data_IF_168986240539
#
_entry.id   IF_168986240539
#
_cell.length_a   1.000
_cell.length_b   1.000
_cell.length_c   1.000
_cell.angle_alpha   90.00
_cell.angle_beta   90.00
_cell.angle_gamma   90.00
#
_symmetry.space_group_name_H-M   'P 1'
#
loop_
_entity.id
_entity.type
_entity.pdbx_description
1 polymer ?
#
# COMPACT_ATOMS: atom_id res chain seq x y z
N UNK A 1 10.74 -17.84 16.44
CA UNK A 1 9.76 -16.88 16.04
C UNK A 1 8.84 -18.24 15.29
N UNK A 2 7.44 -18.41 15.69
CA UNK A 2 6.68 -19.22 15.12
C UNK A 2 7.22 -19.01 13.41
N UNK A 3 6.90 -20.10 12.24
CA UNK A 3 6.58 -20.00 11.28
C UNK A 3 5.43 -19.17 10.50
N UNK A 4 4.49 -19.22 11.08
CA UNK A 4 3.52 -18.27 10.52
C UNK A 4 3.36 -16.83 10.83
N UNK A 5 4.09 -16.51 12.15
CA UNK A 5 4.39 -15.23 12.93
C UNK A 5 5.30 -14.44 11.96
N UNK A 6 6.32 -15.27 11.86
CA UNK A 6 6.83 -14.61 10.79
C UNK A 6 6.65 -14.55 9.43
N UNK A 7 5.81 -15.42 8.91
CA UNK A 7 5.22 -15.00 7.69
C UNK A 7 4.39 -14.16 7.42
N UNK A 8 4.02 -13.64 8.43
CA UNK A 8 3.09 -13.08 8.39
C UNK A 8 3.98 -11.51 8.93
N UNK A 9 4.92 -11.55 9.80
CA UNK A 9 6.07 -10.04 9.64
C UNK A 9 6.64 -9.66 8.59
N UNK A 10 7.10 -10.95 8.48
CA UNK A 10 8.13 -10.93 6.73
C UNK A 10 7.13 -10.07 5.69
N UNK A 11 5.31 -10.53 5.60
CA UNK A 11 4.41 -10.06 4.72
C UNK A 11 4.53 -8.24 4.49
N UNK A 12 4.66 -8.12 6.51
CA UNK A 12 4.31 -6.87 6.65
C UNK A 12 5.05 -5.83 5.89
N UNK A 13 6.38 -6.15 6.35
CA UNK A 13 7.94 -5.88 5.64
C UNK A 13 7.71 -5.49 4.45
N UNK A 14 7.20 -6.74 3.63
CA UNK A 14 7.19 -6.73 2.01
C UNK A 14 6.02 -5.39 1.63
N UNK A 15 4.60 -5.36 2.64
CA UNK A 15 3.66 -4.21 2.64
C UNK A 15 4.42 -2.87 3.00
N UNK A 16 5.05 -2.16 3.99
CA UNK A 16 5.77 -1.38 4.01
C UNK A 16 6.91 -1.02 2.99
N UNK A 17 7.72 -1.78 2.11
CA UNK A 17 8.69 -1.82 1.13
C UNK A 17 8.01 -1.80 -0.36
N UNK A 18 6.52 -1.91 -0.42
CA UNK A 18 6.06 -1.62 -1.51
C UNK A 18 5.17 -0.60 -1.62
N UNK A 19 4.50 -0.07 -0.53
CA UNK A 19 4.48 1.25 -0.14
C UNK A 19 5.70 2.18 -0.89
N UNK A 20 6.70 2.08 -0.03
CA UNK A 20 8.01 2.84 -0.18
C UNK A 20 8.31 2.92 -1.90
N UNK A 21 8.01 2.06 -2.17
CA UNK A 21 8.61 1.59 -3.49
C UNK A 21 7.70 2.56 -4.80
N UNK A 22 6.14 2.36 -4.42
CA UNK A 22 5.38 3.07 -5.20
C UNK A 22 5.56 4.42 -4.98
N UNK A 23 5.61 4.67 -3.67
CA UNK A 23 6.09 6.58 -3.36
C UNK A 23 7.25 7.02 -4.08
N UNK A 24 8.02 6.33 -4.52
CA UNK A 24 9.26 6.50 -5.13
C UNK A 24 9.25 6.49 -6.90
N UNK A 25 8.66 5.61 -7.36
CA UNK A 25 7.55 5.54 -8.49
C UNK A 25 7.34 6.72 -9.02
N UNK A 26 6.52 7.23 -7.90
CA UNK A 26 5.09 8.02 -8.08
C UNK A 26 6.14 9.61 -8.37
N UNK A 27 7.79 9.72 -7.73
CA UNK A 27 8.29 10.53 -7.86
C UNK A 27 8.61 10.98 -9.23
N UNK A 28 9.68 9.81 -9.53
CA UNK A 28 10.02 9.71 -10.47
C UNK A 28 9.26 9.89 -11.83
N UNK A 29 7.70 9.67 -12.13
CA UNK A 29 7.12 9.85 -13.04
C UNK A 29 7.17 11.56 -12.88
N UNK A 30 6.52 11.79 -11.30
CA UNK A 30 5.92 13.04 -11.50
C UNK A 30 7.15 14.41 -12.14
N UNK A 31 8.72 13.85 -11.90
CA UNK A 31 9.89 14.64 -12.24
C UNK A 31 9.62 14.31 -14.13
N UNK A 32 9.50 13.18 -14.33
CA UNK A 32 9.95 13.27 -15.66
C UNK A 32 8.34 14.24 -16.51
N UNK A 33 7.66 13.85 -15.81
CA UNK A 33 6.36 14.47 -16.43
C UNK A 33 5.92 15.93 -16.11
N UNK A 34 7.16 16.69 -15.57
CA UNK A 34 7.02 18.26 -15.17
C UNK A 34 7.68 19.41 -16.08
N UNK A 35 7.08 20.42 -15.88
CA UNK A 35 7.98 21.26 -17.15
C UNK A 35 9.32 21.48 -16.39
N UNK A 36 9.86 21.94 -17.67
CA UNK A 36 11.44 22.29 -17.65
C UNK A 36 12.21 22.78 -16.22
N UNK A 37 12.76 22.42 -15.17
CA UNK A 37 13.10 23.15 -14.56
C UNK A 37 12.39 23.48 -13.12
N UNK A 38 10.74 22.89 -12.95
CA UNK A 38 9.96 22.89 -11.74
C UNK A 38 10.04 21.96 -10.65
N UNK A 39 10.62 20.54 -11.12
CA UNK A 39 10.89 19.85 -10.36
C UNK A 39 12.11 19.24 -9.93
N UNK A 40 12.70 19.44 -8.57
CA UNK A 40 13.79 18.74 -8.07
C UNK A 40 13.99 17.83 -7.66
N UNK A 41 14.44 16.83 -7.70
CA UNK A 41 14.52 15.61 -6.73
C UNK A 41 15.40 15.63 -5.54
N UNK A 42 14.95 15.85 -4.61
CA UNK A 42 15.83 15.94 -3.19
C UNK A 42 16.42 14.07 -2.27
N UNK A 43 16.97 14.48 -1.97
CA UNK A 43 18.05 13.40 -1.21
C UNK A 43 17.05 12.56 -0.59
N UNK A 44 16.15 12.92 -0.11
CA UNK A 44 14.76 12.30 0.32
C UNK A 44 14.20 11.13 -0.32
N UNK A 45 14.45 10.97 -1.62
CA UNK A 45 13.55 10.19 -2.47
C UNK A 45 14.40 8.94 -2.62
N UNK A 46 15.71 9.39 -2.53
CA UNK A 46 16.78 8.03 -2.40
C UNK A 46 16.68 7.05 -1.36
N UNK A 47 16.81 7.67 -0.47
CA UNK A 47 16.30 7.07 1.29
C UNK A 47 14.86 6.42 0.89
N UNK A 48 13.93 6.55 0.58
CA UNK A 48 12.69 6.17 0.32
C UNK A 48 12.92 4.70 -0.50
N UNK A 49 13.67 4.88 -1.68
CA UNK A 49 13.68 3.92 -2.40
C UNK A 49 14.72 2.82 -1.59
N UNK A 50 16.08 3.24 -1.32
CA UNK A 50 16.86 2.33 0.08
C UNK A 50 15.74 1.66 0.92
N UNK A 51 15.15 2.15 2.02
CA UNK A 51 13.94 2.08 2.38
C UNK A 51 13.33 0.63 1.67
N UNK A 52 12.49 0.84 0.65
CA UNK A 52 11.40 -0.12 -0.06
C UNK A 52 12.14 -1.28 -0.41
N UNK A 53 13.64 -1.16 -0.82
CA UNK A 53 14.17 -2.15 -1.38
C UNK A 53 14.45 -3.18 -0.22
N UNK A 54 15.24 -2.44 0.99
CA UNK A 54 15.50 -3.24 2.29
C UNK A 54 14.70 -3.73 3.10
N UNK A 55 13.31 -3.34 2.78
CA UNK A 55 11.82 -4.40 3.80
C UNK A 55 11.73 -5.15 2.94
N UNK A 56 11.40 -4.53 1.76
CA UNK A 56 10.93 -5.67 0.48
C UNK A 56 12.05 -6.81 0.75
N UNK A 57 13.30 -6.60 0.64
CA UNK A 57 13.93 -7.70 0.48
C UNK A 57 14.64 -8.08 2.13
N UNK A 58 14.09 -7.72 2.90
CA UNK A 58 14.70 -8.93 4.61
C UNK A 58 12.74 -9.03 4.95
N UNK A 59 11.97 -8.30 4.16
CA UNK A 59 10.85 -9.20 4.38
C UNK A 59 10.22 -10.88 3.87
N UNK A 60 11.44 -10.57 2.17
CA UNK A 60 11.32 -12.25 1.37
C UNK A 60 12.35 -12.96 2.25
N UNK A 61 13.50 -12.34 2.91
CA UNK A 61 14.49 -13.08 3.69
C UNK A 61 14.43 -13.67 4.97
N UNK A 62 13.13 -12.99 5.70
CA UNK A 62 12.01 -13.37 6.87
C UNK A 62 11.32 -14.52 6.76
N UNK A 63 10.58 -14.43 6.06
CA UNK A 63 9.96 -15.61 5.30
C UNK A 63 10.48 -16.43 5.01
N UNK A 64 11.55 -16.36 4.41
CA UNK A 64 12.43 -17.89 4.27
C UNK A 64 13.26 -18.31 5.22
N UNK A 65 14.20 -17.61 6.17
CA UNK A 65 14.90 -18.27 7.11
C UNK A 65 14.53 -17.53 8.41
N UNK A 66 14.56 -17.73 9.61
CA UNK A 66 14.38 -16.80 10.78
C UNK A 66 15.94 -16.76 11.29
N UNK A 67 17.16 -15.94 10.29
CA UNK A 67 18.15 -16.13 10.31
C UNK A 67 18.14 -14.66 9.98
N UNK A 68 17.19 -14.01 9.13
CA UNK A 68 17.03 -12.90 9.11
C UNK A 68 16.25 -11.69 9.97
N UNK A 69 15.71 -12.26 10.68
CA UNK A 69 14.85 -12.23 12.30
C UNK A 69 15.29 -10.59 12.82
N UNK A 70 17.23 -10.77 13.00
CA UNK A 70 17.46 -9.45 13.31
C UNK A 70 17.75 -8.56 12.59
N UNK A 71 18.51 -8.74 11.06
CA UNK A 71 18.34 -7.65 10.49
C UNK A 71 16.85 -7.19 9.99
N UNK A 72 15.80 -7.89 9.88
CA UNK A 72 14.56 -7.30 9.78
C UNK A 72 14.48 -6.50 10.66
N UNK A 73 14.72 -6.86 11.87
CA UNK A 73 14.50 -5.66 13.54
C UNK A 73 15.08 -4.46 13.18
N UNK A 74 15.93 -4.27 12.62
CA UNK A 74 17.22 -3.28 12.22
C UNK A 74 16.71 -2.29 10.94
N UNK A 75 16.16 -3.02 9.90
CA UNK A 75 15.89 -2.42 8.59
C UNK A 75 14.40 -1.69 9.52
N UNK A 76 13.77 -2.36 10.13
CA UNK A 76 12.42 -1.94 10.48
C UNK A 76 12.35 -0.26 11.57
N UNK A 77 13.53 -0.89 12.79
CA UNK A 77 13.69 0.21 13.86
C UNK A 77 13.95 1.64 12.99
N UNK A 78 15.32 1.76 11.54
CA UNK A 78 15.42 2.20 11.00
C UNK A 78 14.64 3.18 10.09
N UNK A 79 13.63 2.38 9.40
CA UNK A 79 12.36 2.50 8.88
C UNK A 79 11.65 3.53 9.54
N UNK A 80 10.79 2.99 11.06
CA UNK A 80 10.18 3.61 11.81
C UNK A 80 10.74 5.14 12.25
N UNK A 81 12.42 5.02 12.28
CA UNK A 81 12.51 6.42 12.97
C UNK A 81 13.04 7.55 11.60
N UNK A 82 13.11 7.04 10.84
CA UNK A 82 13.06 7.77 9.57
C UNK A 82 11.92 8.36 9.10
N UNK A 83 10.94 8.02 9.07
CA UNK A 83 9.05 8.06 8.78
C UNK A 83 8.74 8.63 9.58
N UNK A 84 9.27 8.82 11.35
CA UNK A 84 8.55 9.78 12.44
C UNK A 84 9.20 10.89 12.24
N UNK A 85 10.73 11.14 11.71
CA UNK A 85 11.08 12.24 11.47
C UNK A 85 10.75 13.07 10.43
N UNK A 86 10.12 12.45 9.13
CA UNK A 86 9.15 12.83 7.62
C UNK A 86 8.67 13.72 8.40
N UNK A 87 7.09 12.38 9.00
CA UNK A 87 6.13 13.17 9.81
C UNK A 87 6.29 14.60 10.16
N UNK A 88 7.27 14.24 11.29
CA UNK A 88 7.59 15.45 11.81
C UNK A 88 7.87 16.86 11.20
N UNK A 89 8.90 16.64 10.50
CA UNK A 89 9.65 17.54 9.77
C UNK A 89 8.61 18.28 8.77
N UNK A 90 8.07 17.44 7.69
CA UNK A 90 7.37 17.57 6.72
C UNK A 90 5.89 18.27 6.94
N UNK A 91 5.57 17.76 8.40
CA UNK A 91 4.04 17.62 8.50
C UNK A 91 3.80 18.44 9.35
N UNK A 92 4.31 17.95 10.80
CA UNK A 92 3.70 18.65 11.57
C UNK A 92 4.23 19.90 12.12
N UNK A 93 5.26 20.14 11.96
CA UNK A 93 6.41 21.08 11.91
C UNK A 93 5.50 22.39 11.09
N UNK A 94 5.35 21.79 9.88
CA UNK A 94 4.96 22.61 8.55
C UNK A 94 3.28 23.28 9.21
N UNK A 95 2.55 22.20 9.49
CA UNK A 95 0.96 22.69 9.66
C UNK A 95 1.22 23.76 11.09
N UNK A 96 1.87 23.25 12.04
CA UNK A 96 1.91 24.14 13.07
C UNK A 96 2.29 25.79 13.10
N UNK A 97 3.43 26.07 11.66
CA UNK A 97 3.43 27.22 11.28
C UNK A 97 2.52 28.21 10.46
N UNK A 98 2.09 27.19 9.81
CA UNK A 98 1.06 27.71 8.65
C UNK A 98 -0.25 28.45 9.70
N UNK A 99 -0.76 28.23 10.49
CA UNK A 99 -1.93 28.40 11.32
C UNK A 99 -3.37 28.46 10.51
N UNK A 100 -3.31 27.20 9.59
CA UNK A 100 -4.20 26.89 8.60
C UNK A 100 -4.73 26.05 9.04
N UNK A 101 -5.84 25.69 8.72
CA UNK A 101 -6.61 23.81 8.49
C UNK A 101 -5.80 23.62 7.29
N UNK A 102 -4.83 23.77 6.91
CA UNK A 102 -4.27 22.96 5.40
C UNK A 102 -4.63 20.78 5.69
N UNK A 103 -5.26 20.73 4.67
CA UNK A 103 -5.29 18.66 4.49
C UNK A 103 -3.91 18.11 5.22
N UNK A 104 -3.90 17.23 5.79
CA UNK A 104 -3.13 16.20 6.98
C UNK A 104 -3.16 15.30 5.49
N UNK A 105 -1.61 15.09 5.21
CA UNK A 105 -1.91 13.54 4.28
C UNK A 105 -1.16 12.57 5.63
N UNK A 106 -2.21 11.65 5.69
CA UNK A 106 -1.50 10.30 6.25
C UNK A 106 -1.06 9.58 5.85
N UNK A 107 -0.29 9.61 4.43
CA UNK A 107 0.33 8.07 4.52
C UNK A 107 1.53 7.80 5.44
N UNK A 108 2.24 9.07 5.36
CA UNK A 108 3.74 9.04 6.71
C UNK A 108 3.85 8.44 7.83
N UNK A 109 2.21 8.85 8.50
CA UNK A 109 1.74 8.94 9.79
C UNK A 109 1.60 7.62 9.89
N UNK A 110 0.23 7.30 8.83
CA UNK A 110 0.11 5.72 8.85
C UNK A 110 1.32 4.49 8.70
N UNK A 111 2.02 5.18 7.85
CA UNK A 111 3.44 4.06 7.72
C UNK A 111 4.24 3.97 8.92
N UNK A 112 4.29 4.98 9.76
CA UNK A 112 4.80 5.22 10.89
C UNK A 112 4.66 4.31 12.45
N UNK A 113 3.28 4.49 12.47
CA UNK A 113 2.24 3.61 12.94
C UNK A 113 2.39 1.95 12.38
N UNK A 114 2.35 1.60 11.35
CA UNK A 114 2.42 0.71 10.59
C UNK A 114 3.80 -0.27 11.20
N UNK A 115 4.92 0.39 10.82
CA UNK A 115 6.36 0.27 11.31
C UNK A 115 6.69 -0.03 12.76
N UNK A 116 5.98 0.73 13.52
CA UNK A 116 6.09 0.52 14.85
C UNK A 116 5.08 -0.84 15.45
N UNK A 117 4.19 -0.89 15.00
CA UNK A 117 3.24 -2.01 14.98
C UNK A 117 4.20 -3.28 14.10
N UNK A 118 4.47 -3.44 13.76
CA UNK A 118 5.97 -4.36 13.06
C UNK A 118 7.04 -4.56 14.23
N UNK A 119 7.49 -3.39 14.24
CA UNK A 119 8.98 -3.32 15.00
C UNK A 119 8.33 -4.06 16.71
N UNK A 120 7.43 -3.50 17.33
CA UNK A 120 7.15 -4.35 18.42
C UNK A 120 6.59 -5.99 18.45
N UNK A 121 6.10 -6.26 17.32
CA UNK A 121 5.84 -7.56 16.85
C UNK A 121 7.00 -8.19 16.90
N UNK A 122 8.03 -7.66 16.04
CA UNK A 122 9.70 -8.12 16.14
C UNK A 122 10.16 -8.67 17.10
N UNK A 123 10.01 -7.43 18.36
CA UNK A 123 10.69 -7.78 19.85
C UNK A 123 10.31 -8.73 20.45
N UNK A 124 8.81 -8.60 20.57
CA UNK A 124 7.80 -9.11 21.70
C UNK A 124 7.71 -11.01 21.69
N UNK A 125 7.86 -11.11 19.98
CA UNK A 125 7.59 -11.93 19.06
C UNK A 125 7.81 -13.44 20.28
N UNK A 126 7.30 -14.51 20.67
CA UNK A 126 7.75 -15.71 21.43
C UNK A 126 8.56 -16.48 20.68
N UNK A 127 9.72 -16.66 21.49
CA UNK A 127 10.60 -17.22 21.05
C UNK A 127 10.80 -18.92 20.43
N UNK A 128 9.49 -19.59 21.27
CA UNK A 128 9.29 -21.28 21.09
C UNK A 128 8.40 -20.59 20.57
N UNK A 129 8.48 -22.16 19.34
CA UNK A 129 7.19 -22.46 18.66
C UNK A 129 6.02 -23.66 19.48
N UNK A 130 5.17 -22.45 20.00
CA UNK A 130 3.73 -23.19 20.21
C UNK A 130 3.55 -24.07 19.59
N UNK A 131 3.10 -25.48 19.86
CA UNK A 131 2.68 -26.47 19.32
C UNK A 131 1.60 -26.45 18.77
N UNK A 132 1.20 -26.14 17.17
CA UNK A 132 -0.14 -25.97 16.85
C UNK A 132 -0.45 -27.07 17.06
N UNK A 133 -2.10 -26.66 18.03
CA UNK A 133 -2.90 -28.32 18.13
C UNK A 133 -2.95 -29.17 16.88
N UNK A 134 -2.99 -29.75 16.67
CA UNK A 134 -3.86 -30.87 15.08
C UNK A 134 -5.02 -30.77 14.86
N UNK A 135 -5.84 -29.63 15.34
CA UNK A 135 -7.39 -29.31 15.07
C UNK A 135 -7.26 -29.71 13.58
N UNK A 136 -9.00 -30.39 13.35
CA UNK A 136 -9.38 -30.40 12.23
C UNK A 136 -9.14 -29.06 11.90
N UNK A 137 -8.32 -28.44 10.14
CA UNK A 137 -8.05 -27.28 9.71
C UNK A 137 -9.19 -27.39 8.30
N UNK A 138 -10.16 -27.96 8.06
CA UNK A 138 -11.22 -27.89 6.93
C UNK A 138 -12.13 -26.65 7.16
N UNK A 139 -11.73 -25.72 7.91
CA UNK A 139 -12.60 -24.49 7.91
C UNK A 139 -11.80 -23.86 7.26
N UNK A 140 -10.21 -23.74 7.34
CA UNK A 140 -9.01 -22.64 6.45
C UNK A 140 -9.42 -22.67 4.91
N UNK A 141 -9.97 -23.95 4.58
CA UNK A 141 -9.91 -24.20 2.85
C UNK A 141 -11.47 -23.09 2.56
N UNK A 142 -12.39 -22.50 3.56
CA UNK A 142 -13.50 -21.32 3.60
C UNK A 142 -12.87 -20.27 3.15
N UNK A 143 -11.99 -19.38 4.39
CA UNK A 143 -10.82 -18.59 4.16
C UNK A 143 -10.20 -18.59 3.10
N UNK A 144 -9.46 -19.48 2.33
CA UNK A 144 -8.68 -19.69 1.21
C UNK A 144 -9.65 -19.12 -0.34
N UNK A 145 -10.86 -19.44 -0.08
CA UNK A 145 -11.86 -19.30 -0.86
C UNK A 145 -12.33 -17.78 -1.20
N UNK A 146 -12.61 -17.70 0.28
CA UNK A 146 -13.06 -16.11 0.56
C UNK A 146 -11.89 -15.49 0.14
N UNK A 147 -11.01 -15.84 -0.16
CA UNK A 147 -9.54 -14.45 -0.48
C UNK A 147 -9.50 -14.50 -1.59
N UNK A 148 -9.75 -15.65 -2.32
CA UNK A 148 -9.71 -16.10 -4.18
C UNK A 148 -11.23 -14.88 -4.60
N UNK A 149 -12.16 -15.26 -3.87
CA UNK A 149 -13.20 -14.39 -4.21
C UNK A 149 -12.90 -13.04 -4.15
N UNK A 150 -12.63 -12.44 -2.99
CA UNK A 150 -12.08 -10.94 -3.09
C UNK A 150 -11.60 -10.09 -4.04
N UNK A 151 -10.33 -11.47 -4.18
CA UNK A 151 -9.17 -11.33 -5.30
C UNK A 151 -9.48 -11.21 -6.90
N UNK A 152 -10.89 -12.11 -7.10
CA UNK A 152 -11.63 -11.81 -8.60
C UNK A 152 -12.19 -10.47 -8.40
N UNK A 153 -13.00 -9.87 -7.92
CA UNK A 153 -13.57 -8.86 -7.52
C UNK A 153 -12.29 -7.94 -7.52
N UNK A 154 -11.32 -7.69 -7.16
CA UNK A 154 -10.44 -7.08 -7.19
C UNK A 154 -9.80 -6.46 -8.49
N UNK A 155 -9.71 -7.89 -9.13
CA UNK A 155 -9.28 -8.31 -10.72
C UNK A 155 -10.48 -7.36 -11.21
N UNK A 156 -10.80 -7.49 -11.31
CA UNK A 156 -12.35 -6.58 -12.36
C UNK A 156 -12.55 -5.40 -11.86
N UNK A 157 -12.22 -4.94 -10.52
CA UNK A 157 -12.71 -3.67 -10.52
C UNK A 157 -11.02 -3.25 -10.76
N UNK A 158 -9.82 -3.58 -11.11
CA UNK A 158 -8.92 -3.07 -11.17
C UNK A 158 -8.77 -2.95 -13.00
N UNK A 159 -9.18 -3.95 -13.29
CA UNK A 159 -9.13 -3.85 -14.97
C UNK A 159 -10.00 -2.74 -15.74
N UNK A 160 -11.46 -2.24 -14.84
CA UNK A 160 -12.24 -1.60 -15.21
C UNK A 160 -11.77 -0.33 -14.85
N UNK A 161 -11.24 0.07 -13.88
CA UNK A 161 -9.96 1.40 -13.51
C UNK A 161 -9.11 1.87 -14.23
N UNK A 162 -8.60 0.78 -14.75
CA UNK A 162 -7.70 1.00 -16.29
C UNK A 162 -8.18 1.39 -17.27
N UNK A 163 -9.03 0.81 -17.71
CA UNK A 163 -9.48 1.04 -18.74
C UNK A 163 -10.61 2.67 -18.71
N UNK A 164 -11.13 2.83 -17.23
CA UNK A 164 -11.86 4.31 -17.44
C UNK A 164 -10.85 5.47 -17.31
N UNK A 165 -9.15 5.26 -16.72
CA UNK A 165 -8.31 5.85 -16.46
C UNK A 165 -7.83 5.90 -17.59
N UNK A 166 -7.25 5.09 -18.64
CA UNK A 166 -6.78 5.30 -19.85
C UNK A 166 -7.73 6.30 -20.66
N UNK A 167 -8.94 5.65 -21.19
CA UNK A 167 -10.11 5.93 -22.25
C UNK A 167 -10.18 7.45 -21.79
N UNK A 168 -9.95 8.14 -20.96
CA UNK A 168 -10.27 9.47 -20.05
C UNK A 168 -8.66 10.35 -20.47
N UNK A 169 -8.03 9.41 -20.37
CA UNK A 169 -6.39 10.55 -20.40
C UNK A 169 -6.12 10.65 -22.46
N UNK A 170 -6.65 9.74 -22.97
CA UNK A 170 -6.93 9.68 -24.30
C UNK A 170 -8.15 10.67 -25.25
N UNK A 171 -9.28 11.21 -24.21
CA UNK A 171 -9.91 11.58 -24.88
C UNK A 171 -10.06 13.37 -24.89
N UNK A 172 -10.01 13.89 -26.22
CA UNK A 172 -9.80 15.06 -27.04
C UNK A 172 -11.06 15.97 -25.92
N UNK A 173 -11.72 15.69 -25.01
CA UNK A 173 -13.00 16.86 -24.35
C UNK A 173 -12.65 16.80 -22.84
N UNK A 174 -11.81 18.45 -23.61
CA UNK A 174 -11.54 19.54 -22.09
C UNK A 174 -11.97 19.58 -21.07
N UNK A 175 -13.60 18.96 -21.16
CA UNK A 175 -14.74 19.43 -20.56
C UNK A 175 -14.76 18.79 -19.21
N UNK A 176 -13.58 17.74 -18.62
CA UNK A 176 -14.14 16.48 -17.72
C UNK A 176 -12.37 15.86 -17.30
N UNK A 177 -11.46 16.75 -17.41
CA UNK A 177 -10.29 16.41 -16.96
C UNK A 177 -10.38 16.19 -15.42
N UNK A 178 -9.59 15.03 -15.32
CA UNK A 178 -9.11 14.42 -13.44
C UNK A 178 -8.39 15.77 -13.21
N UNK A 179 -8.61 16.02 -12.36
CA UNK A 179 -7.84 17.01 -11.14
C UNK A 179 -6.39 15.97 -10.39
N UNK A 180 -6.67 15.42 -10.27
CA UNK A 180 -5.75 14.30 -9.39
C UNK A 180 -5.37 13.24 -9.95
N UNK A 181 -6.47 12.54 -10.76
CA UNK A 181 -6.07 11.10 -11.01
C UNK A 181 -4.64 11.23 -12.56
N UNK A 182 -3.52 10.23 -12.09
CA UNK A 182 -2.50 10.51 -13.37
C UNK A 182 -2.36 9.36 -14.23
N UNK A 183 -1.48 9.36 -14.97
CA UNK A 183 -1.40 7.77 -15.79
C UNK A 183 -0.80 6.97 -14.79
N UNK A 184 -0.10 7.06 -13.66
CA UNK A 184 0.76 6.19 -13.01
C UNK A 184 -0.68 5.65 -12.26
N UNK A 185 -1.95 6.10 -12.10
CA UNK A 185 -3.06 5.22 -11.69
C UNK A 185 -3.58 4.56 -12.53
N UNK A 186 -3.39 4.64 -13.45
CA UNK A 186 -3.77 3.52 -14.71
C UNK A 186 -2.65 1.87 -14.86
N UNK A 187 -1.69 2.67 -14.55
CA UNK A 187 -0.81 1.67 -14.54
C UNK A 187 -0.27 0.88 -13.40
N UNK A 188 -0.85 1.54 -12.19
CA UNK A 188 -0.62 0.90 -10.51
C UNK A 188 -1.90 -0.15 -10.77
N UNK A 189 -3.35 0.19 -11.26
CA UNK A 189 -4.27 -0.82 -11.93
C UNK A 189 -3.79 -1.88 -12.32
N UNK A 190 -3.28 -1.73 -13.73
CA UNK A 190 -3.04 -3.09 -14.30
C UNK A 190 -1.79 -3.89 -13.68
N UNK A 191 -1.35 -2.99 -13.07
CA UNK A 191 -0.05 -3.97 -11.96
C UNK A 191 -0.97 -4.99 -11.01
N UNK A 192 -2.17 -4.44 -10.41
CA UNK A 192 -3.20 -4.63 -9.35
C UNK A 192 -3.65 -6.14 -9.82
N UNK A 193 -4.41 -5.56 -11.59
CA UNK A 193 -5.19 -6.75 -11.86
C UNK A 193 -4.57 -8.16 -11.97
N UNK A 194 -2.96 -7.60 -12.94
CA UNK A 194 -1.88 -9.22 -12.95
C UNK A 194 -1.61 -9.45 -10.92
N UNK A 195 -1.68 -9.07 -10.20
CA UNK A 195 -1.33 -9.69 -8.33
C UNK A 195 -2.86 -10.70 -8.06
N UNK A 196 -3.80 -10.01 -8.46
CA UNK A 196 -4.84 -9.87 -8.22
C UNK A 196 -5.44 -11.54 -9.03
N UNK A 197 -5.51 -11.67 -10.20
CA UNK A 197 -5.50 -12.90 -10.77
C UNK A 197 -4.45 -13.87 -10.33
N UNK A 198 -2.75 -13.75 -10.26
CA UNK A 198 -2.18 -14.54 -9.50
C UNK A 198 -2.65 -15.40 -8.34
N UNK A 199 -3.07 -13.89 -7.22
CA UNK A 199 -3.60 -14.84 -6.22
C UNK A 199 -4.53 -15.12 -6.23
N UNK A 200 -5.80 -14.74 -7.06
CA UNK A 200 -7.06 -15.61 -7.27
C UNK A 200 -6.32 -16.96 -7.50
N UNK A 201 -5.93 -17.29 -8.49
CA UNK A 201 -5.49 -18.80 -9.39
C UNK A 201 -5.04 -19.72 -8.22
N UNK A 202 -3.63 -18.63 -7.25
CA UNK A 202 -3.05 -19.38 -6.26
C UNK A 202 -4.02 -19.87 -5.19
N UNK A 203 -4.87 -19.08 -4.76
CA UNK A 203 -6.08 -19.70 -3.57
C UNK A 203 -6.15 -20.94 -3.70
N UNK A 204 -6.21 -21.52 -4.91
CA UNK A 204 -6.43 -23.00 -5.29
C UNK A 204 -5.80 -23.77 -4.91
N UNK A 205 -4.59 -23.57 -4.37
CA UNK A 205 -3.37 -24.69 -4.35
C UNK A 205 -2.48 -24.39 -3.30
N UNK A 206 -2.02 -22.70 -2.90
CA UNK A 206 -1.65 -22.45 -2.28
C UNK A 206 -1.47 -21.15 -1.89
N UNK A 207 -1.72 -20.67 -0.43
CA UNK A 207 -1.62 -19.05 -0.25
C UNK A 207 -0.01 -18.18 -0.12
N UNK A 208 0.81 -17.43 -0.70
CA UNK A 208 1.98 -17.01 -0.74
C UNK A 208 2.09 -15.95 0.36
N UNK A 209 2.65 -16.08 1.53
CA UNK A 209 2.87 -14.48 2.27
C UNK A 209 3.86 -13.46 1.45
N UNK A 210 4.47 -13.67 0.30
CA UNK A 210 5.06 -12.46 0.06
C UNK A 210 4.05 -11.80 -1.37
N UNK A 211 2.72 -12.73 -2.08
CA UNK A 211 1.73 -11.63 -2.40
C UNK A 211 0.73 -11.35 -1.27
N UNK A 212 0.68 -11.71 -0.33
CA UNK A 212 -0.37 -11.30 0.51
C UNK A 212 0.23 -9.85 0.78
N UNK A 213 1.73 -9.43 1.31
CA UNK A 213 2.43 -8.21 1.18
C UNK A 213 1.96 -7.49 0.69
N UNK A 214 2.17 -7.78 -1.12
CA UNK A 214 1.98 -6.75 -2.21
C UNK A 214 1.11 -6.82 -2.10
N UNK A 215 -0.17 -7.00 -1.92
CA UNK A 215 -1.86 -6.64 -1.37
C UNK A 215 -2.24 -6.12 -0.61
N UNK A 216 -1.38 -6.23 0.80
CA UNK A 216 -1.63 -5.53 2.03
C UNK A 216 -0.97 -3.91 1.76
N UNK A 217 0.47 -4.09 0.93
CA UNK A 217 1.07 -2.49 0.52
C UNK A 217 0.33 -1.91 -0.31
N UNK A 218 -0.53 -2.40 -1.40
CA UNK A 218 -1.27 -2.05 -1.90
C UNK A 218 -2.53 -1.29 -1.37
N UNK A 219 -2.90 -2.02 -0.45
CA UNK A 219 -4.27 -1.65 -0.11
C UNK A 219 -3.75 -0.19 0.77
N UNK A 220 -2.63 -0.25 1.26
CA UNK A 220 -2.15 0.84 2.31
C UNK A 220 -2.39 2.18 1.09
N UNK A 221 -1.63 2.30 -0.06
CA UNK A 221 -1.46 2.94 -1.20
C UNK A 221 -2.89 3.46 -1.54
N UNK A 222 -3.96 2.67 -1.59
CA UNK A 222 -5.07 2.93 -2.31
C UNK A 222 -6.27 3.60 -1.40
N UNK A 223 -5.96 2.99 -0.13
CA UNK A 223 -6.87 3.78 1.04
C UNK A 223 -5.84 5.41 1.45
N UNK A 224 -4.73 5.07 1.53
CA UNK A 224 -3.92 6.52 2.28
C UNK A 224 -4.04 7.63 0.60
N UNK A 225 -4.47 7.50 -0.19
CA UNK A 225 -4.77 8.01 -1.69
C UNK A 225 -6.31 8.46 -1.68
N UNK A 226 -6.88 7.86 -1.52
CA UNK A 226 -8.66 7.70 -1.46
C UNK A 226 -8.34 8.88 0.30
N UNK A 227 -7.99 8.66 1.35
CA UNK A 227 -8.32 9.65 2.67
C UNK A 227 -7.60 10.76 2.05
N UNK A 228 -6.44 11.10 1.22
CA UNK A 228 -5.82 12.44 1.35
C UNK A 228 -6.41 13.18 0.15
N UNK A 229 -7.39 12.11 -1.04
CA UNK A 229 -8.02 13.11 -1.97
C UNK A 229 -9.28 13.26 -1.56
N UNK A 230 -9.77 12.95 -0.42
CA UNK A 230 -11.13 13.45 0.64
C UNK A 230 -10.58 14.71 0.76
N UNK A 231 -9.95 14.43 1.56
CA UNK A 231 -9.52 15.68 2.56
C UNK A 231 -8.89 17.13 1.66
N UNK A 232 -8.66 17.05 0.43
CA UNK A 232 -8.43 17.75 -0.49
C UNK A 232 -9.93 18.40 -0.97
N UNK A 233 -10.03 17.39 -1.20
CA UNK A 233 -11.56 17.34 -2.45
C UNK A 233 -12.40 18.73 -1.11
N UNK A 234 -12.91 18.08 0.31
CA UNK A 234 -13.04 19.14 1.24
C UNK A 234 -12.66 20.49 1.37
N UNK A 235 -11.43 20.43 1.61
CA UNK A 235 -10.44 21.37 1.53
C UNK A 235 -10.88 22.60 0.54
N UNK A 236 -10.54 22.35 -1.02
CA UNK A 236 -10.94 22.97 -2.38
C UNK A 236 -12.36 23.38 -2.22
N UNK A 237 -13.39 22.44 -1.81
CA UNK A 237 -14.99 22.53 -1.84
C UNK A 237 -15.35 24.02 -0.58
N UNK A 238 -14.54 24.09 0.33
CA UNK A 238 -14.85 24.77 1.62
C UNK A 238 -14.23 26.20 1.23
N UNK A 239 -12.84 25.97 0.85
CA UNK A 239 -12.12 27.39 0.88
C UNK A 239 -11.77 27.82 -0.83
N UNK A 240 -11.82 27.08 -1.86
CA UNK A 240 -11.61 27.14 -3.20
C UNK A 240 -13.03 27.50 -4.53
N UNK A 241 -14.37 26.53 -3.89
CA UNK A 241 -15.66 26.89 -4.38
C UNK A 241 -15.21 26.15 -6.15
N UNK A 242 -14.35 25.28 -5.86
CA UNK A 242 -13.83 24.31 -7.00
C UNK A 242 -14.66 22.94 -6.57
N UNK A 243 -15.80 22.93 -8.17
CA UNK A 243 -16.62 21.73 -8.15
C UNK A 243 -15.88 20.34 -9.11
N UNK A 244 -15.66 19.40 -8.24
CA UNK A 244 -14.89 18.11 -9.17
C UNK A 244 -16.51 17.77 -9.86
N UNK A 245 -15.71 16.84 -11.16
CA UNK A 245 -16.47 16.32 -12.27
C UNK A 245 -16.63 14.80 -11.84
N UNK A 246 -17.69 14.13 -11.91
CA UNK A 246 -18.67 13.23 -11.56
C UNK A 246 -17.91 12.16 -12.05
N UNK A 247 -17.13 11.76 -12.97
CA UNK A 247 -16.11 11.19 -13.37
C UNK A 247 -14.69 11.06 -12.78
N UNK A 248 -14.31 11.96 -11.92
CA UNK A 248 -13.65 11.74 -10.79
C UNK A 248 -13.51 11.33 -9.39
N UNK A 249 -14.97 11.10 -9.32
CA UNK A 249 -15.56 10.33 -8.39
C UNK A 249 -15.33 8.83 -8.15
N UNK A 250 -15.72 8.45 -9.37
CA UNK A 250 -15.95 6.92 -9.84
C UNK A 250 -14.82 6.55 -10.06
N UNK A 251 -13.66 7.04 -10.46
CA UNK A 251 -12.08 6.46 -10.07
C UNK A 251 -11.89 6.75 -8.84
N UNK A 252 -11.97 7.18 -7.90
CA UNK A 252 -11.38 7.14 -6.32
C UNK A 252 -12.01 5.91 -5.91
N UNK A 253 -13.52 5.67 -6.29
CA UNK A 253 -14.88 4.91 -5.70
C UNK A 253 -13.82 3.52 -5.93
N UNK A 254 -13.60 3.34 -7.48
CA UNK A 254 -13.05 2.00 -8.00
C UNK A 254 -11.82 2.07 -7.52
N UNK A 255 -10.81 2.72 -6.92
CA UNK A 255 -9.50 2.85 -6.21
C UNK A 255 -10.10 2.16 -4.96
N UNK A 256 -10.87 2.74 -4.04
CA UNK A 256 -10.91 1.96 -2.69
C UNK A 256 -11.53 0.78 -2.91
N UNK A 257 -12.53 0.40 -3.63
CA UNK A 257 -13.13 -1.08 -4.41
C UNK A 257 -11.93 -1.96 -4.00
N UNK A 258 -10.85 -1.13 -5.36
CA UNK A 258 -9.78 -2.44 -5.31
C UNK A 258 -8.50 -2.35 -4.25
N UNK A 259 -8.44 -1.07 -3.27
CA UNK A 259 -8.17 -1.51 -2.14
C UNK A 259 -8.50 -2.23 -0.78
N UNK A 260 -10.06 -2.49 -0.82
CA UNK A 260 -10.57 -2.85 0.01
C UNK A 260 -11.01 -4.27 -0.24
N UNK A 261 -10.75 -4.87 -1.87
CA UNK A 261 -10.75 -5.93 -2.00
C UNK A 261 -9.23 -6.86 -1.70
N UNK A 262 -8.04 -6.16 -1.74
CA UNK A 262 -6.52 -6.07 -1.29
C UNK A 262 -6.58 -6.29 -0.32
N UNK A 263 -7.58 -6.07 0.61
CA UNK A 263 -6.96 -6.12 2.48
C UNK A 263 -7.82 -6.57 2.72
N UNK A 264 -9.22 -7.36 2.45
CA UNK A 264 -10.05 -8.38 2.97
C UNK A 264 -9.36 -10.02 2.37
N UNK A 265 -8.67 -9.88 0.94
CA UNK A 265 -8.38 -10.68 0.35
C UNK A 265 -6.88 -11.45 1.26
N UNK A 266 -6.34 -9.75 1.55
CA UNK A 266 -5.13 -10.34 2.30
C UNK A 266 -4.90 -11.06 3.91
N UNK A 267 -6.35 -10.08 4.81
CA UNK A 267 -6.91 -11.22 6.22
C UNK A 267 -7.44 -11.93 6.06
N UNK A 268 -7.89 -12.70 4.53
CA UNK A 268 -8.46 -14.39 4.42
C UNK A 268 -7.48 -15.13 4.13
N UNK A 269 -6.34 -14.91 3.81
CA UNK A 269 -4.91 -15.38 3.11
C UNK A 269 -3.91 -15.66 4.62
N UNK A 270 -3.94 -14.80 5.57
CA UNK A 270 -3.25 -14.84 6.46
C UNK A 270 -4.15 -16.00 7.42
N UNK A 271 -5.37 -15.97 7.73
CA UNK A 271 -6.30 -16.97 8.52
C UNK A 271 -6.36 -18.27 7.62
N UNK A 272 -6.63 -18.41 6.46
CA UNK A 272 -6.14 -19.54 5.93
C UNK A 272 -4.82 -20.07 5.65
N UNK A 273 -4.08 -19.39 5.76
CA UNK A 273 -2.25 -20.07 5.42
C UNK A 273 -1.88 -20.61 7.69
N UNK A 274 -1.95 -22.03 6.47
CA UNK A 274 -0.59 -23.15 8.16
C UNK A 274 0.32 -22.47 8.40
#
# INVERSE_FOLDING_TARGET
MPGKLRGICGSLLIALGVTQLYSFISVIVGYFSAEENSFVIVWNYWVILVFGLALFASGIGLIRKEKYHFISTIFVLLFTIFQGFSVYYYQLRVLAEIQKNAPFEWSGTILFASGLLVLITLLIAPKFNANEVMADQGWKTKWRYAAGFFSLVGAVTSIFAAITIFKQLHSDSIKEGYLFTMPLDGYFACFMAVIFILVMVLAWKKVSFILIGILMGASFILFTNYLSVTSWIDFAKDNLSITFGSNERQVFGMQFLMGASAFISSIFAYIAKK
#
